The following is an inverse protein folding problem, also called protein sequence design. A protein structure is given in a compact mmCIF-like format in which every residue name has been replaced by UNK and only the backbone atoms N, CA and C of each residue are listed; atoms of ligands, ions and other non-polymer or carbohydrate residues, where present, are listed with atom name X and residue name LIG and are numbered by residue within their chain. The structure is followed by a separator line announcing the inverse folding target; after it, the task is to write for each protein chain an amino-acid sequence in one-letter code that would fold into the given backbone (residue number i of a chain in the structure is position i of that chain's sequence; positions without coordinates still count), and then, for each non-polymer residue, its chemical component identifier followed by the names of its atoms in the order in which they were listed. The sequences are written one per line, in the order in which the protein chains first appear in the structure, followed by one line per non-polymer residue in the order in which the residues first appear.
data_IF_849349566881
#
_entry.id   IF_849349566881
#
_cell.length_a   1.000
_cell.length_b   1.000
_cell.length_c   1.000
_cell.angle_alpha   90.00
_cell.angle_beta   90.00
_cell.angle_gamma   90.00
#
_symmetry.space_group_name_H-M   'P 1'
#
loop_
_entity.id
_entity.type
_entity.pdbx_description
1 polymer ?
#
# COMPACT_ATOMS: atom_id res chain seq x y z
N UNK A 1 19.48 -1.06 8.42
CA UNK A 1 18.63 -0.10 9.01
C UNK A 1 17.23 -0.22 8.16
N UNK A 2 16.99 -0.54 7.20
CA UNK A 2 15.86 -0.97 6.48
C UNK A 2 14.94 -1.14 7.58
N UNK A 3 15.21 -2.67 7.93
CA UNK A 3 14.21 -3.54 9.15
C UNK A 3 14.30 -2.65 10.38
N UNK A 4 15.01 -1.66 11.11
CA UNK A 4 14.40 -0.81 12.08
C UNK A 4 13.71 0.17 11.67
N UNK A 5 14.10 0.88 10.26
CA UNK A 5 12.95 1.43 9.79
C UNK A 5 11.38 1.26 9.39
N UNK A 6 11.17 0.18 8.87
CA UNK A 6 10.03 -0.72 8.55
C UNK A 6 9.30 -1.10 10.29
N UNK A 7 9.91 -1.45 11.06
CA UNK A 7 9.61 -1.75 12.45
C UNK A 7 9.56 -0.71 12.90
N UNK A 8 9.99 0.44 13.07
CA UNK A 8 9.90 1.74 14.10
C UNK A 8 8.61 2.85 13.17
N UNK A 9 8.68 2.50 11.85
CA UNK A 9 7.33 3.17 11.40
C UNK A 9 6.04 2.85 11.26
N UNK A 10 6.23 1.15 11.60
CA UNK A 10 4.75 0.64 11.74
C UNK A 10 4.80 0.53 13.48
N UNK A 11 5.51 0.43 14.27
CA UNK A 11 5.03 0.62 15.50
C UNK A 11 4.12 2.17 15.62
N UNK A 12 4.68 3.00 15.32
CA UNK A 12 4.54 4.53 15.37
C UNK A 12 3.40 4.37 14.86
N UNK A 13 2.57 4.00 13.58
CA UNK A 13 1.46 4.12 12.90
C UNK A 13 0.24 3.70 13.78
N UNK A 14 0.65 2.17 14.70
CA UNK A 14 -0.08 2.37 15.01
C UNK A 14 -0.35 2.91 16.63
N UNK A 15 0.38 4.05 16.87
CA UNK A 15 0.32 4.55 18.43
C UNK A 15 0.15 6.28 18.30
N UNK A 16 0.75 6.65 16.78
CA UNK A 16 0.29 7.80 16.80
C UNK A 16 -0.56 8.20 15.50
N UNK A 17 -1.65 9.01 15.70
CA UNK A 17 -2.68 9.41 15.18
C UNK A 17 -1.71 10.62 13.88
N UNK A 18 -0.85 10.40 13.18
CA UNK A 18 -0.13 11.49 12.60
C UNK A 18 -1.53 12.71 11.66
N UNK A 19 -0.95 13.42 12.43
CA UNK A 19 -1.96 14.57 11.98
C UNK A 19 -2.19 14.59 10.53
N UNK A 20 -3.36 15.10 10.24
CA UNK A 20 -3.66 15.26 8.30
C UNK A 20 -2.85 15.78 7.85
N UNK A 21 -2.02 16.69 8.01
CA UNK A 21 -0.94 17.49 7.20
C UNK A 21 0.32 16.61 6.93
N UNK A 22 0.65 15.82 7.97
CA UNK A 22 2.13 14.89 7.33
C UNK A 22 1.66 13.83 6.90
N UNK A 23 0.72 13.52 6.10
CA UNK A 23 0.08 12.20 4.82
C UNK A 23 0.47 12.95 3.65
N UNK A 24 2.11 11.82 2.67
CA UNK A 24 2.37 11.86 1.63
C UNK A 24 0.94 12.87 0.81
N UNK A 25 0.13 12.73 0.70
CA UNK A 25 -0.84 13.37 -0.61
C UNK A 25 -1.10 14.82 0.04
N UNK A 26 -1.15 15.10 0.88
CA UNK A 26 -0.67 16.87 1.22
C UNK A 26 0.12 17.54 0.72
N UNK A 27 1.22 16.42 1.19
CA UNK A 27 2.22 16.97 0.79
C UNK A 27 2.76 17.60 -0.94
N UNK A 28 2.22 15.94 -1.46
CA UNK A 28 2.27 16.23 -3.01
C UNK A 28 1.38 17.60 -3.56
N UNK A 29 0.10 17.58 -2.71
CA UNK A 29 -0.85 18.16 -3.18
C UNK A 29 -0.41 19.78 -2.87
N UNK A 30 0.39 19.92 -1.95
CA UNK A 30 1.03 21.49 -1.66
C UNK A 30 1.98 21.75 -2.67
N UNK A 31 2.88 20.34 -2.77
CA UNK A 31 3.88 21.05 -4.24
C UNK A 31 2.95 21.43 -5.28
N UNK A 32 1.69 20.37 -6.23
CA UNK A 32 1.46 20.40 -7.18
C UNK A 32 0.49 21.76 -6.87
N UNK A 33 0.05 22.14 -6.33
CA UNK A 33 -0.58 24.00 -6.13
C UNK A 33 0.64 24.68 -6.14
N UNK A 34 1.54 24.67 -5.55
CA UNK A 34 2.62 25.83 -5.79
C UNK A 34 3.35 25.42 -6.89
N UNK A 35 3.17 24.32 -7.56
CA UNK A 35 3.92 24.20 -9.31
C UNK A 35 2.43 25.06 -9.82
N UNK A 36 1.38 24.69 -9.68
CA UNK A 36 -0.08 25.46 -10.58
C UNK A 36 0.18 27.21 -10.64
N UNK A 37 0.63 27.42 -9.21
CA UNK A 37 0.54 29.18 -9.29
C UNK A 37 2.23 29.64 -9.90
N UNK A 38 3.61 29.17 -9.91
CA UNK A 38 4.51 29.36 -10.00
C UNK A 38 4.85 28.86 -11.73
N UNK A 39 5.04 27.87 -12.32
CA UNK A 39 5.04 27.78 -13.88
C UNK A 39 3.73 28.19 -15.10
N UNK A 40 4.99 28.72 -15.88
CA UNK A 40 4.17 28.63 -17.32
C UNK A 40 4.35 27.22 -18.47
N UNK A 41 4.31 25.84 -17.75
CA UNK A 41 4.51 25.11 -18.24
C UNK A 41 2.90 24.48 -18.50
N UNK A 42 1.81 24.89 -19.15
CA UNK A 42 1.14 24.61 -18.94
C UNK A 42 0.86 23.65 -20.50
N UNK A 43 0.99 23.78 -21.00
CA UNK A 43 0.87 22.50 -22.55
C UNK A 43 1.80 21.30 -22.32
N UNK A 44 2.88 20.82 -21.06
CA UNK A 44 3.38 19.98 -20.98
C UNK A 44 2.51 18.89 -19.71
N UNK A 45 1.55 19.57 -19.09
CA UNK A 45 1.02 19.57 -17.94
C UNK A 45 -0.01 18.80 -18.36
N UNK A 46 -1.04 18.98 -19.81
CA UNK A 46 -1.98 18.27 -20.21
C UNK A 46 -2.09 17.10 -20.88
N UNK A 47 -0.15 16.50 -20.99
CA UNK A 47 -0.30 15.00 -21.36
C UNK A 47 -0.35 14.23 -19.83
N UNK A 48 -1.10 13.23 -19.45
CA UNK A 48 -1.33 12.47 -18.67
C UNK A 48 -0.06 11.78 -17.89
N UNK A 49 1.16 11.93 -18.98
CA UNK A 49 2.81 11.53 -18.73
C UNK A 49 3.44 12.15 -18.02
N UNK A 50 3.08 13.34 -18.52
CA UNK A 50 3.86 15.00 -17.66
C UNK A 50 3.38 15.16 -16.47
N UNK A 51 2.22 14.92 -16.18
CA UNK A 51 1.41 15.25 -14.42
C UNK A 51 1.98 13.73 -13.58
N UNK A 52 2.38 12.88 -14.34
CA UNK A 52 2.80 11.77 -13.61
C UNK A 52 4.18 11.89 -13.15
N UNK A 53 5.19 12.32 -14.37
CA UNK A 53 6.76 12.46 -14.44
C UNK A 53 7.24 13.48 -13.24
N UNK A 54 6.06 14.61 -13.25
CA UNK A 54 6.18 15.84 -12.15
C UNK A 54 5.61 14.96 -11.15
N UNK A 55 4.68 14.24 -10.83
CA UNK A 55 4.13 14.21 -8.91
C UNK A 55 5.44 13.27 -8.45
N UNK A 56 6.25 12.55 -8.94
CA UNK A 56 6.98 11.64 -8.98
C UNK A 56 8.39 12.11 -8.39
N UNK A 57 9.19 13.47 -8.77
CA UNK A 57 10.02 14.35 -8.56
C UNK A 57 10.34 14.54 -7.26
N UNK A 58 9.32 15.10 -6.68
CA UNK A 58 9.76 15.42 -4.87
C UNK A 58 10.07 14.05 -3.99
N UNK A 59 9.83 12.75 -4.44
CA UNK A 59 9.84 11.55 -3.98
C UNK A 59 11.25 11.07 -4.52
N UNK A 60 11.58 11.02 -5.69
CA UNK A 60 13.19 11.34 -6.34
C UNK A 60 14.11 12.18 -5.52
N UNK A 61 13.51 13.42 -5.50
CA UNK A 61 14.57 14.40 -4.97
C UNK A 61 15.14 14.06 -2.84
N UNK A 62 13.92 13.62 -2.58
CA UNK A 62 14.08 13.29 -1.07
C UNK A 62 15.51 11.40 -1.36
N UNK A 63 15.20 10.69 -2.21
CA UNK A 63 16.23 9.62 -2.55
C UNK A 63 17.35 10.62 -2.65
N UNK A 64 17.27 11.25 -3.75
CA UNK A 64 19.13 11.61 -4.45
C UNK A 64 19.59 12.35 -3.30
N UNK A 65 19.12 13.41 -2.74
CA UNK A 65 19.43 14.18 -1.64
C UNK A 65 20.18 13.14 -0.51
N UNK A 66 19.47 12.03 0.08
CA UNK A 66 20.22 11.48 1.25
C UNK A 66 21.21 10.73 0.61
N UNK A 67 21.09 10.54 -0.66
CA UNK A 67 22.37 9.34 -1.36
C UNK A 67 23.44 10.62 -1.36
N UNK A 68 23.53 11.95 -1.75
CA UNK A 68 24.60 12.96 -1.51
C UNK A 68 24.92 13.15 0.11
N UNK A 69 24.20 13.51 0.82
CA UNK A 69 24.33 13.28 1.94
C UNK A 69 25.17 12.21 2.91
N UNK A 70 24.93 11.37 2.47
CA UNK A 70 25.71 9.80 2.74
C UNK A 70 25.84 9.51 4.75
N UNK A 71 24.75 10.02 5.43
CA UNK A 71 24.75 10.10 6.71
C UNK A 71 23.42 8.96 6.90
N UNK A 72 24.34 8.24 7.43
CA UNK A 72 23.16 6.83 8.07
C UNK A 72 22.01 7.09 8.90
N UNK A 73 21.88 8.37 9.91
CA UNK A 73 21.12 8.67 10.96
C UNK A 73 20.22 9.33 9.94
N UNK A 74 20.68 10.30 9.09
CA UNK A 74 19.41 11.50 8.77
C UNK A 74 18.87 10.21 7.69
N UNK A 75 19.11 9.55 6.98
CA UNK A 75 18.91 8.49 5.91
C UNK A 75 17.82 7.39 7.19
N UNK A 76 18.29 7.00 8.28
CA UNK A 76 16.76 6.57 8.67
C UNK A 76 16.11 7.07 9.38
N UNK A 77 15.80 8.53 9.70
CA UNK A 77 14.82 9.06 10.06
C UNK A 77 14.06 9.50 9.31
N UNK A 78 15.24 10.18 8.14
CA UNK A 78 13.81 10.44 6.97
C UNK A 78 12.92 8.81 6.53
N UNK A 79 13.89 8.03 5.95
CA UNK A 79 13.25 6.95 5.75
C UNK A 79 12.14 5.80 6.71
N UNK A 80 11.76 6.26 8.02
CA UNK A 80 11.04 6.22 8.62
C UNK A 80 9.81 7.05 8.49
N UNK A 81 10.08 8.69 8.44
CA UNK A 81 9.25 9.48 8.39
C UNK A 81 8.53 8.99 6.90
N UNK A 82 9.04 9.52 6.10
CA UNK A 82 8.67 8.84 4.58
C UNK A 82 7.85 7.68 4.42
N UNK A 83 8.22 6.48 5.37
CA UNK A 83 7.46 5.17 5.73
C UNK A 83 5.95 5.62 6.22
N UNK A 84 6.06 6.56 7.47
CA UNK A 84 4.84 6.52 8.24
C UNK A 84 3.88 7.98 6.90
N UNK A 85 4.66 8.90 6.02
CA UNK A 85 3.33 9.69 5.71
C UNK A 85 3.27 9.06 4.51
N UNK A 86 3.55 7.71 3.64
CA UNK A 86 3.08 6.54 2.80
C UNK A 86 2.25 5.65 3.15
N UNK A 87 2.25 5.08 4.43
CA UNK A 87 0.92 4.40 5.09
C UNK A 87 -0.10 5.35 5.16
N UNK A 88 -0.73 5.04 4.43
CA UNK A 88 -2.29 5.84 4.48
C UNK A 88 -3.90 5.61 4.72
N UNK A 89 -3.78 4.86 5.74
CA UNK A 89 -5.16 4.11 5.93
C UNK A 89 -5.31 4.07 7.55
N UNK A 90 -5.73 5.50 8.07
CA UNK A 90 -6.39 5.55 9.93
C UNK A 90 -7.38 5.54 9.75
N UNK A 91 -8.07 6.12 8.77
CA UNK A 91 -9.93 5.91 8.64
C UNK A 91 -10.14 4.44 8.07
N UNK A 92 -9.57 3.46 7.18
CA UNK A 92 -9.86 2.67 6.98
C UNK A 92 -9.91 1.78 8.07
N UNK A 93 -8.61 1.42 8.59
CA UNK A 93 -8.15 1.20 10.37
C UNK A 93 -10.00 1.42 11.19
N UNK A 94 -9.89 2.59 11.38
CA UNK A 94 -11.32 3.21 11.90
C UNK A 94 -12.36 2.44 11.94
N UNK A 95 -12.84 2.60 10.58
CA UNK A 95 -14.15 1.89 10.01
C UNK A 95 -13.93 0.36 9.88
N UNK A 96 -12.88 -0.07 10.31
CA UNK A 96 -13.10 -1.79 10.28
C UNK A 96 -13.60 -1.95 11.78
N UNK A 97 -12.74 -0.93 12.55
CA UNK A 97 -13.32 -1.35 14.27
C UNK A 97 -14.25 -0.98 14.65
N UNK A 98 -14.89 -0.29 13.85
CA UNK A 98 -16.39 0.61 14.17
C UNK A 98 -17.35 -1.30 13.22
N UNK A 99 -16.82 -1.44 12.11
CA UNK A 99 -17.64 -2.59 11.41
C UNK A 99 -17.67 -3.90 12.50
N UNK A 100 -16.82 -3.99 13.02
CA UNK A 100 -16.73 -5.40 14.13
C UNK A 100 -17.09 -5.19 15.39
N UNK A 101 -17.54 -3.78 15.70
CA UNK A 101 -18.51 -3.45 16.87
C UNK A 101 -19.59 -3.69 16.57
N UNK A 102 -20.03 -3.00 15.05
CA UNK A 102 -21.74 -2.88 14.76
C UNK A 102 -22.00 -4.75 14.42
N UNK A 103 -20.94 -5.62 14.19
CA UNK A 103 -21.46 -6.62 13.98
C UNK A 103 -21.70 -7.42 15.61
N UNK A 104 -20.86 -7.34 16.16
CA UNK A 104 -20.89 -7.71 17.65
C UNK A 104 -21.99 -7.11 18.16
N UNK A 105 -22.87 -5.67 17.87
CA UNK A 105 -23.54 -5.03 18.69
C UNK A 105 -24.90 -5.06 17.55
N UNK A 106 -24.90 -6.48 16.96
CA UNK A 106 -26.23 -6.53 15.78
C UNK A 106 -26.86 -5.35 15.32
N UNK A 107 -26.00 -4.89 15.27
CA UNK A 107 -26.42 -2.78 14.48
C UNK A 107 -25.86 -2.81 12.70
N UNK A 108 -27.10 -3.41 12.24
CA UNK A 108 -26.79 -3.65 10.75
C UNK A 108 -27.03 -2.38 9.87
N UNK A 109 -27.52 -1.10 10.53
CA UNK A 109 -27.26 -0.21 9.60
C UNK A 109 -25.95 0.50 10.10
N UNK A 110 -25.30 0.32 11.25
CA UNK A 110 -23.89 1.08 11.30
C UNK A 110 -23.07 -0.40 10.31
N UNK A 111 -23.04 -1.36 10.90
CA UNK A 111 -21.99 -2.21 10.00
C UNK A 111 -22.31 -2.03 8.24
N UNK A 112 -23.19 -1.41 7.99
CA UNK A 112 -23.48 -1.21 5.98
C UNK A 112 -22.96 0.37 6.26
N UNK A 113 -23.10 0.97 6.97
CA UNK A 113 -22.23 2.10 6.65
C UNK A 113 -20.80 2.46 7.08
N UNK A 114 -20.40 1.51 7.68
CA UNK A 114 -18.66 1.31 7.91
C UNK A 114 -18.38 0.53 6.69
N UNK A 115 -19.31 -0.50 6.31
CA UNK A 115 -18.76 -0.96 4.72
C UNK A 115 -18.72 -0.28 3.69
N UNK A 116 -19.52 0.34 4.03
CA UNK A 116 -19.36 1.75 2.23
C UNK A 116 -17.87 2.51 3.12
N UNK A 117 -17.87 2.77 3.95
CA UNK A 117 -16.51 3.60 4.09
C UNK A 117 -15.37 2.69 3.91
N UNK A 118 -15.45 1.72 4.25
CA UNK A 118 -14.15 0.58 3.54
C UNK A 118 -14.12 0.14 2.29
N UNK A 119 -15.44 0.32 1.28
CA UNK A 119 -15.20 -0.01 0.19
C UNK A 119 -14.65 1.61 -0.82
N UNK A 120 -14.97 2.71 0.18
CA UNK A 120 -14.31 4.15 -0.66
C UNK A 120 -12.94 4.35 -0.31
N UNK A 121 -12.48 3.92 0.87
CA UNK A 121 -10.94 3.51 1.13
C UNK A 121 -10.16 2.61 0.09
N UNK A 122 -10.78 1.46 0.15
CA UNK A 122 -9.91 0.72 -0.60
C UNK A 122 -9.69 1.09 -2.41
N UNK A 123 -10.98 2.36 -2.50
CA UNK A 123 -11.47 2.92 -3.57
C UNK A 123 -11.27 1.91 -5.43
N UNK A 124 -12.49 0.99 -4.80
CA UNK A 124 -13.22 0.32 -5.73
C UNK A 124 -14.77 0.94 -5.23
N UNK A 125 -15.27 0.89 -7.16
CA UNK A 125 -16.29 1.23 -6.61
C UNK A 125 -17.40 -0.26 -6.88
N UNK A 126 -16.82 -1.59 -6.83
CA UNK A 126 -17.59 -2.61 -7.21
C UNK A 126 -17.61 -3.00 -5.64
N UNK A 127 -18.99 -3.54 -5.23
CA UNK A 127 -19.23 -4.35 -4.05
C UNK A 127 -18.25 -5.70 -4.28
N UNK A 128 -17.71 -5.04 -2.76
CA UNK A 128 -17.18 -6.79 -2.64
C UNK A 128 -17.13 -6.75 -0.89
N UNK A 129 -16.95 -8.27 -0.36
CA UNK A 129 -17.04 -8.75 1.15
C UNK A 129 -15.85 -8.10 1.57
N UNK A 130 -16.11 -7.67 3.01
CA UNK A 130 -15.15 -6.81 4.05
C UNK A 130 -13.74 -7.43 4.25
N UNK A 131 -13.87 -8.81 4.07
CA UNK A 131 -12.36 -9.65 3.71
C UNK A 131 -11.82 -9.12 2.65
N UNK A 132 -12.26 -8.73 1.53
CA UNK A 132 -11.68 -8.60 0.65
C UNK A 132 -10.86 -7.17 0.15
N UNK A 133 -12.12 -6.38 0.80
CA UNK A 133 -11.60 -4.78 0.99
C UNK A 133 -10.11 -4.38 2.10
N UNK A 134 -10.82 -5.36 2.93
CA UNK A 134 -9.13 -5.30 4.31
C UNK A 134 -8.24 -6.24 3.50
N UNK A 135 -7.75 -7.10 2.58
CA UNK A 135 -6.92 -7.65 2.24
C UNK A 135 -6.21 -6.43 0.82
N UNK A 136 -7.00 -5.92 0.47
CA UNK A 136 -6.93 -4.86 -0.90
C UNK A 136 -6.13 -3.66 -0.37
N UNK A 137 -6.98 -3.47 0.99
CA UNK A 137 -6.90 -2.05 1.86
C UNK A 137 -5.32 -2.24 2.36
N UNK A 138 -4.98 -3.67 2.95
CA UNK A 138 -3.63 -4.22 3.36
C UNK A 138 -2.35 -4.00 2.36
N UNK A 139 -2.79 -4.73 1.26
CA UNK A 139 -1.71 -4.83 0.04
C UNK A 139 -1.50 -3.42 -0.27
N UNK A 140 -2.42 -2.40 -0.58
CA UNK A 140 -1.91 -1.21 -1.15
C UNK A 140 -0.97 -0.20 -0.07
N UNK A 141 -1.46 0.04 1.20
CA UNK A 141 -1.35 1.15 2.38
C UNK A 141 -0.15 0.56 3.17
N UNK A 142 0.03 -0.91 3.10
CA UNK A 142 1.21 -1.56 4.03
C UNK A 142 1.95 -2.05 3.38
N UNK A 143 1.68 -3.71 2.51
CA UNK A 143 2.66 -4.48 2.18
C UNK A 143 3.16 -3.97 0.73
N UNK A 144 2.30 -3.34 -0.04
CA UNK A 144 3.33 -2.78 -1.75
C UNK A 144 4.20 -1.44 -0.74
N UNK A 145 3.66 -0.86 0.12
CA UNK A 145 4.93 0.48 0.50
C UNK A 145 6.24 0.02 0.90
N UNK A 146 6.14 -1.58 1.70
CA UNK A 146 7.02 -2.20 2.23
C UNK A 146 7.89 -2.94 1.40
N UNK A 147 7.40 -3.47 0.07
CA UNK A 147 8.00 -4.19 -0.62
C UNK A 147 8.74 -2.88 -1.40
N UNK A 148 8.08 -1.84 -2.14
CA UNK A 148 8.95 -0.99 -3.06
C UNK A 148 10.01 -0.07 -1.94
N UNK A 149 9.95 0.05 -0.75
CA UNK A 149 10.86 0.74 0.62
C UNK A 149 11.73 -0.44 0.55
N UNK A 150 11.73 -1.75 0.52
CA UNK A 150 13.08 -2.59 0.65
C UNK A 150 13.44 -2.44 -1.16
N UNK A 151 13.27 -2.62 -1.91
CA UNK A 151 13.54 -2.89 -3.29
C UNK A 151 14.44 -1.17 -3.54
N UNK A 152 14.02 0.06 -3.57
CA UNK A 152 14.08 1.28 -4.33
C UNK A 152 14.05 2.14 -2.92
N UNK A 153 14.22 1.86 -1.39
CA UNK A 153 14.22 2.85 -0.22
C UNK A 153 13.10 3.77 -0.33
N UNK A 154 13.24 4.67 0.48
CA UNK A 154 12.45 5.71 0.54
C UNK A 154 11.64 6.35 -0.61
N UNK A 155 12.40 6.49 -1.40
CA UNK A 155 11.83 6.86 -2.89
C UNK A 155 11.11 6.29 -3.41
N UNK A 156 11.36 4.56 -3.38
CA UNK A 156 10.40 3.92 -3.68
C UNK A 156 9.25 4.16 -3.21
N UNK A 157 9.32 3.65 -1.74
CA UNK A 157 7.90 4.17 -1.40
C UNK A 157 6.74 4.76 -1.03
N UNK A 158 7.58 6.42 -1.46
CA UNK A 158 6.77 7.18 -1.55
C UNK A 158 6.64 7.44 -3.03
N UNK A 159 7.05 7.21 -4.01
CA UNK A 159 6.83 6.89 -5.58
C UNK A 159 5.59 6.32 -5.74
N UNK A 160 5.12 4.90 -5.34
CA UNK A 160 4.52 3.98 -5.06
C UNK A 160 2.99 4.45 -4.56
N UNK A 161 3.63 5.55 -3.13
CA UNK A 161 2.04 5.96 -2.46
C UNK A 161 1.69 7.78 -3.20
N UNK A 162 2.47 7.81 -4.04
CA UNK A 162 2.19 8.61 -5.10
C UNK A 162 0.84 8.27 -6.21
N UNK A 163 1.46 7.34 -6.84
CA UNK A 163 0.87 6.64 -8.19
C UNK A 163 -0.22 6.03 -7.36
N UNK A 164 -0.17 5.36 -5.81
CA UNK A 164 -1.42 5.02 -5.78
C UNK A 164 -2.89 6.37 -5.34
N UNK A 165 -1.97 6.96 -5.05
CA UNK A 165 -3.33 8.51 -4.82
C UNK A 165 -3.61 8.91 -5.82
N UNK A 166 -2.83 9.08 -7.18
CA UNK A 166 -3.52 9.47 -8.58
C UNK A 166 -4.34 8.79 -8.90
N UNK A 167 -5.59 9.32 -8.50
CA UNK A 167 -6.79 8.76 -9.13
C UNK A 167 -7.51 9.62 -10.00
N UNK A 168 -6.89 9.96 -11.38
CA UNK A 168 -7.51 9.93 -13.16
C UNK A 168 -8.55 9.22 -12.95
N UNK A 169 -10.19 9.60 -12.42
CA UNK A 169 -10.86 8.86 -12.23
C UNK A 169 -11.72 7.98 -13.60
N UNK A 170 -10.97 8.12 -14.63
CA UNK A 170 -11.53 7.72 -15.88
C UNK A 170 -10.44 7.73 -17.31
N UNK A 171 -9.46 7.78 -17.10
CA UNK A 171 -8.08 7.57 -18.33
C UNK A 171 -8.29 5.74 -17.72
N UNK A 172 -8.81 5.33 -19.45
CA UNK A 172 -8.12 3.50 -19.34
C UNK A 172 -6.62 3.42 -19.07
N UNK A 173 -5.43 4.38 -19.19
CA UNK A 173 -4.43 4.50 -19.03
C UNK A 173 -3.86 4.12 -17.78
N UNK A 174 -4.50 4.43 -16.86
CA UNK A 174 -4.32 5.02 -15.47
C UNK A 174 -4.40 3.19 -14.69
N UNK A 175 -5.82 2.92 -15.51
CA UNK A 175 -5.97 1.54 -14.70
C UNK A 175 -4.66 0.54 -15.62
N UNK A 176 -4.55 0.25 -16.22
CA UNK A 176 -3.03 -0.47 -16.30
C UNK A 176 -1.79 -0.08 -15.71
N UNK A 177 -1.66 1.32 -15.02
CA UNK A 177 -0.51 1.57 -14.51
C UNK A 177 -0.92 1.17 -13.17
N UNK A 178 -1.93 1.03 -12.43
CA UNK A 178 -2.26 0.93 -11.05
C UNK A 178 -2.29 -0.91 -11.07
N UNK A 179 -2.31 -1.60 -12.53
CA UNK A 179 -2.59 -2.98 -12.83
C UNK A 179 -0.88 -3.38 -12.78
N UNK A 180 -0.09 -2.64 -13.28
CA UNK A 180 1.09 -2.91 -13.29
C UNK A 180 2.23 -2.66 -12.24
N UNK A 181 1.77 -1.42 -11.18
CA UNK A 181 2.10 -1.38 -10.11
C UNK A 181 2.26 -2.14 -9.21
N UNK A 182 0.39 -2.60 -8.77
CA UNK A 182 0.30 -3.69 -7.75
C UNK A 182 0.50 -4.56 -8.34
N UNK A 183 0.75 -5.38 -9.31
CA UNK A 183 1.41 -7.06 -9.40
C UNK A 183 2.51 -7.66 -8.87
N UNK A 184 3.33 -6.85 -8.94
CA UNK A 184 4.35 -7.31 -8.05
C UNK A 184 4.32 -7.61 -6.47
N UNK A 185 3.73 -6.45 -6.10
CA UNK A 185 3.20 -6.52 -4.66
C UNK A 185 2.38 -7.58 -4.12
N UNK A 186 1.15 -7.89 -5.40
CA UNK A 186 -0.08 -8.65 -5.40
C UNK A 186 0.67 -9.93 -5.23
N UNK A 187 1.45 -10.53 -5.93
CA UNK A 187 1.99 -11.59 -6.20
C UNK A 187 2.71 -12.13 -5.43
N UNK A 188 3.60 -11.33 -4.70
CA UNK A 188 4.48 -11.65 -3.36
C UNK A 188 3.56 -11.61 -2.17
N UNK A 189 2.38 -10.79 -1.81
CA UNK A 189 1.53 -11.25 -0.83
C UNK A 189 0.69 -12.70 -0.94
N UNK A 190 0.19 -12.98 -2.13
CA UNK A 190 -0.36 -13.92 -2.27
C UNK A 190 0.75 -15.18 -2.28
N UNK A 191 1.66 -15.26 -3.10
CA UNK A 191 2.69 -15.85 -2.37
C UNK A 191 3.04 -16.13 -0.88
N UNK A 192 2.99 -15.24 -0.10
CA UNK A 192 3.49 -15.58 1.00
C UNK A 192 1.74 -15.69 1.90
N UNK A 193 0.87 -15.73 1.22
CA UNK A 193 -0.30 -16.65 1.83
C UNK A 193 -0.38 -18.03 1.50
N UNK A 194 0.08 -18.48 0.42
CA UNK A 194 0.54 -20.18 0.43
C UNK A 194 1.27 -20.73 1.62
N UNK A 195 2.18 -19.98 2.00
CA UNK A 195 3.62 -20.35 2.95
C UNK A 195 2.86 -20.53 4.37
N UNK A 196 2.06 -19.56 4.81
CA UNK A 196 1.16 -19.17 6.09
C UNK A 196 -0.11 -19.77 6.05
N UNK A 197 -0.98 -20.30 5.04
CA UNK A 197 -1.88 -21.10 4.82
C UNK A 197 -2.19 -21.99 4.21
N UNK A 198 -2.87 -22.68 3.85
CA UNK A 198 -3.25 -23.77 2.39
C UNK A 198 -2.46 -23.86 1.53
N UNK A 199 -0.87 -23.80 1.27
CA UNK A 199 -0.16 -24.52 0.47
C UNK A 199 -0.71 -25.29 -1.20
N UNK A 200 -1.72 -26.25 -0.24
CA UNK A 200 -2.31 -26.73 -1.51
C UNK A 200 -3.11 -26.69 -2.30
N UNK A 201 -4.13 -26.34 -1.44
CA UNK A 201 -5.12 -25.39 -1.88
C UNK A 201 -5.01 -24.51 -3.11
N UNK A 202 -3.92 -23.40 -2.59
CA UNK A 202 -3.65 -21.91 -3.02
C UNK A 202 -2.61 -22.11 -4.39
N UNK A 203 -1.97 -23.00 -4.42
CA UNK A 203 -0.59 -23.39 -5.38
C UNK A 203 -1.01 -23.13 -6.61
N UNK A 204 -1.78 -24.02 -6.89
CA UNK A 204 -2.35 -24.15 -8.74
C UNK A 204 -3.11 -22.79 -8.94
N UNK A 205 -3.59 -21.83 -8.07
CA UNK A 205 -4.48 -21.24 -8.26
C UNK A 205 -3.60 -19.74 -8.79
N UNK A 206 -2.36 -19.92 -7.60
CA UNK A 206 -1.48 -18.66 -7.37
C UNK A 206 -0.58 -18.66 -8.82
N UNK A 207 -0.32 -20.52 -9.40
CA UNK A 207 0.33 -20.27 -10.51
C UNK A 207 -0.10 -20.12 -11.74
N UNK A 208 -1.15 -19.97 -11.80
CA UNK A 208 -2.00 -19.36 -12.90
C UNK A 208 -2.72 -17.76 -12.50
N UNK A 209 -1.84 -17.62 -11.92
CA UNK A 209 -2.19 -16.03 -11.49
C UNK A 209 -0.83 -15.09 -12.00
N UNK A 210 -0.02 -16.01 -11.61
CA UNK A 210 1.59 -15.35 -12.44
C UNK A 210 1.73 -15.38 -13.62
N UNK A 211 1.20 -16.28 -14.79
CA UNK A 211 1.35 -15.86 -16.48
C UNK A 211 0.42 -15.41 -17.13
N UNK A 212 -0.82 -15.06 -16.21
CA UNK A 212 -2.09 -14.52 -17.34
C UNK A 212 -1.93 -12.88 -17.18
N UNK A 213 -2.14 -12.27 -18.58
CA UNK A 213 -2.13 -11.22 -18.53
C UNK A 213 -3.16 -10.51 -19.36
N UNK A 214 -3.93 -9.05 -18.66
CA UNK A 214 -3.32 -8.79 -17.97
C UNK A 214 -4.69 -8.75 -16.77
N UNK A 215 -4.36 -9.90 -15.60
CA UNK A 215 -5.61 -10.45 -14.56
C UNK A 215 -5.89 -9.24 -13.74
N UNK A 216 -7.17 -9.13 -13.33
CA UNK A 216 -7.58 -8.42 -12.00
C UNK A 216 -6.74 -8.46 -10.69
N UNK A 217 -5.50 -7.48 -10.35
CA UNK A 217 -4.67 -7.87 -8.96
C UNK A 217 -5.65 -8.07 -8.01
N UNK A 218 -7.16 -7.37 -7.86
CA UNK A 218 -7.67 -7.34 -6.78
C UNK A 218 -8.30 -9.35 -6.68
N UNK A 219 -8.51 -9.41 -8.11
CA UNK A 219 -9.38 -10.98 -8.21
C UNK A 219 -8.50 -11.94 -7.94
N UNK A 220 -7.18 -11.56 -8.23
CA UNK A 220 -5.90 -12.44 -7.98
C UNK A 220 -5.65 -12.72 -6.48
N UNK A 221 -6.03 -11.86 -6.07
CA UNK A 221 -5.30 -11.67 -4.35
C UNK A 221 -6.70 -12.11 -3.62
N UNK A 222 -7.72 -11.85 -3.81
CA UNK A 222 -8.73 -12.43 -3.00
C UNK A 222 -9.26 -13.73 -3.16
N UNK A 223 -9.16 -14.21 -4.63
CA UNK A 223 -9.33 -16.20 -4.56
C UNK A 223 -7.85 -16.87 -3.91
N UNK A 224 -6.59 -15.77 -4.14
CA UNK A 224 -5.70 -17.03 -3.59
C UNK A 224 -5.91 -16.90 -1.85
N UNK A 225 -6.56 -16.01 -1.40
CA UNK A 225 -6.61 -15.63 0.17
C UNK A 225 -7.78 -16.78 0.54
N UNK A 226 -8.71 -16.51 -0.18
CA UNK A 226 -9.89 -17.81 -0.04
C UNK A 226 -9.60 -19.37 -0.08
N UNK A 227 -8.52 -19.33 -0.74
CA UNK A 227 -8.34 -20.80 -1.05
C UNK A 227 -7.11 -21.10 0.15
N UNK A 228 -6.34 -20.42 0.43
CA UNK A 228 -5.23 -20.29 1.80
C UNK A 228 -6.13 -20.36 2.95
N UNK A 229 -7.46 -19.91 3.18
CA UNK A 229 -7.46 -19.63 4.71
C UNK A 229 -9.23 -19.01 4.66
N UNK A 230 -10.00 -19.84 5.89
CA UNK A 230 -11.69 -19.43 5.57
C UNK A 230 -11.65 -18.23 5.98
N UNK A 231 -12.34 -17.09 5.05
CA UNK A 231 -11.95 -15.82 5.19
C UNK A 231 -13.40 -15.17 5.99
N UNK A 232 -13.06 -14.64 7.03
CA UNK A 232 -14.39 -13.60 7.98
C UNK A 232 -13.08 -12.44 8.16
N UNK A 233 -13.82 -11.89 9.05
CA UNK A 233 -13.44 -10.64 9.17
C UNK A 233 -12.22 -10.76 10.19
N UNK A 234 -11.84 -11.57 11.40
CA UNK A 234 -11.16 -11.77 12.19
C UNK A 234 -9.75 -12.55 11.59
N UNK A 235 -10.58 -13.82 10.66
CA UNK A 235 -9.39 -14.83 10.77
C UNK A 235 -8.99 -13.91 9.08
N UNK A 236 -8.88 -13.31 8.36
CA UNK A 236 -8.49 -12.21 7.36
C UNK A 236 -7.19 -11.50 7.94
N UNK A 237 -7.41 -10.65 9.31
CA UNK A 237 -6.58 -9.96 9.67
C UNK A 237 -5.60 -10.99 10.36
N UNK A 238 -5.55 -11.79 10.75
CA UNK A 238 -4.74 -13.15 11.38
C UNK A 238 -4.09 -13.45 10.42
N UNK A 239 -4.71 -13.63 9.55
CA UNK A 239 -3.84 -14.39 7.78
C UNK A 239 -2.81 -13.21 7.58
N UNK A 240 -3.44 -12.16 7.10
CA UNK A 240 -2.40 -10.79 6.87
C UNK A 240 -1.22 -10.37 7.41
N UNK A 241 -1.43 -10.64 9.18
CA UNK A 241 -0.75 -10.17 10.42
C UNK A 241 0.13 -11.48 10.06
N UNK A 242 0.27 -12.83 10.03
CA UNK A 242 0.92 -13.91 10.21
C UNK A 242 1.62 -13.81 8.66
N UNK A 243 1.44 -13.44 7.44
CA UNK A 243 2.28 -13.43 6.15
C UNK A 243 3.16 -11.82 6.47
N UNK A 244 2.51 -10.82 6.87
CA UNK A 244 3.26 -9.73 7.57
C UNK A 244 4.69 -9.72 8.34
N UNK A 245 4.23 -10.51 8.99
CA UNK A 245 5.63 -11.14 9.93
C UNK A 245 6.56 -11.98 9.49
N UNK A 246 6.14 -12.69 8.51
CA UNK A 246 6.92 -13.79 7.64
C UNK A 246 7.96 -12.71 6.04
N UNK A 247 6.97 -12.31 5.68
CA UNK A 247 7.30 -10.98 5.00
C UNK A 247 9.12 -9.81 5.84
N UNK A 248 8.50 -9.52 7.17
CA UNK A 248 9.71 -9.49 8.18
C UNK A 248 10.87 -9.83 8.44
N UNK A 249 10.43 -11.28 8.43
CA UNK A 249 11.56 -11.95 8.66
C UNK A 249 12.48 -12.26 7.44
N UNK A 250 11.56 -12.38 6.18
CA UNK A 250 12.62 -12.25 5.12
C UNK A 250 13.78 -11.05 5.13
N UNK A 251 13.47 -9.96 5.02
CA UNK A 251 13.54 -8.59 5.43
C UNK A 251 14.80 -8.95 6.37
N UNK A 252 14.87 -9.01 7.37
CA UNK A 252 15.58 -9.35 8.38
C UNK A 252 16.68 -10.17 7.87
N UNK A 253 16.61 -11.38 7.22
CA UNK A 253 17.39 -12.16 6.60
C UNK A 253 18.38 -11.33 5.59
N UNK A 254 17.47 -10.92 4.42
CA UNK A 254 18.28 -9.57 3.66
C UNK A 254 19.34 -8.42 4.59
N UNK A 255 19.02 -8.50 5.56
CA UNK A 255 19.44 -7.01 6.19
C UNK A 255 20.76 -7.60 6.72
N UNK A 256 20.51 -9.01 7.29
CA UNK A 256 21.92 -9.52 7.78
C UNK A 256 22.88 -9.81 7.32
N UNK A 257 22.20 -10.60 5.64
CA UNK A 257 23.15 -11.20 4.68
C UNK A 257 24.04 -9.90 4.15
N UNK A 258 23.16 -8.47 4.57
CA UNK A 258 24.55 -7.73 4.13
C UNK A 258 24.07 -6.97 2.61
N UNK A 259 22.60 -7.63 2.14
CA UNK A 259 21.86 -6.99 0.85
C UNK A 259 21.36 -6.19 0.99
N UNK A 260 21.03 -5.74 1.93
CA UNK A 260 20.03 -4.33 2.18
C UNK A 260 20.80 -3.03 3.39
#
# INVERSE_FOLDING_TARGET
MYLLAILLAYSLERTLEITRNLHWRRIILRWQHWQVSNTKLEGWRQNDLGYVLWAIIPALLIGFVLLLLDNVLLTFVVSTAGLLSAIQAPAARAAYKAYLQAEHDEDGAEQAKQLKLLQQASGRHEAAPVEHLILWIHLRHYFAVMIYFVLLGVAGALVYATLRDMRHNKSPRWQVVHQIIDWLPTRLMTLGFLLVGNFSKAAATWLNSVGNKPQNNFIALTKVAELADDLTAPTTTALVKRNFLLYIVFVALLTIGGWL
#
